data_IF_993064674724
#
_entry.id   IF_993064674724
#
_cell.length_a   1.000
_cell.length_b   1.000
_cell.length_c   1.000
_cell.angle_alpha   90.00
_cell.angle_beta   90.00
_cell.angle_gamma   90.00
#
_symmetry.space_group_name_H-M   'P 1'
#
loop_
_entity.id
_entity.type
_entity.pdbx_description
1 polymer ?
#
# COMPACT_ATOMS: atom_id res chain seq x y z
N UNK A 1 4.24 51.99 7.98
CA UNK A 1 3.74 52.20 9.09
C UNK A 1 1.72 52.04 8.97
N UNK A 2 1.81 50.88 9.16
CA UNK A 2 -0.11 50.67 9.06
C UNK A 2 -0.05 49.33 10.34
N UNK A 3 -0.92 49.33 11.05
CA UNK A 3 -0.40 48.34 12.18
C UNK A 3 -1.74 47.10 11.90
N UNK A 4 -1.00 45.97 12.52
CA UNK A 4 -2.42 44.54 12.62
C UNK A 4 -3.05 44.70 14.09
N UNK A 5 -3.93 43.66 13.76
CA UNK A 5 -5.10 43.30 14.90
C UNK A 5 -4.75 42.20 14.49
N UNK A 6 -4.40 41.39 15.85
CA UNK A 6 -4.68 39.78 15.81
C UNK A 6 -5.76 40.12 16.79
N UNK A 7 -6.63 38.99 16.25
CA UNK A 7 -7.83 38.84 17.07
C UNK A 7 -7.35 37.18 17.56
N UNK A 8 -6.97 36.60 18.91
CA UNK A 8 -6.55 35.37 19.47
C UNK A 8 -8.30 34.97 20.16
N UNK A 9 -8.75 33.78 19.58
CA UNK A 9 -9.84 33.40 20.30
C UNK A 9 -9.56 31.50 20.98
N UNK A 10 -9.72 31.71 21.90
CA UNK A 10 -9.29 30.73 23.06
C UNK A 10 -9.60 28.94 22.70
N UNK A 11 -8.08 28.62 22.79
CA UNK A 11 -8.52 26.81 23.13
C UNK A 11 -9.73 26.20 23.73
N UNK A 12 -10.45 25.51 23.99
CA UNK A 12 -11.53 24.95 24.57
C UNK A 12 -11.17 23.41 24.38
N UNK A 13 -10.18 22.44 25.51
CA UNK A 13 -9.48 21.21 25.54
C UNK A 13 -11.04 20.51 26.24
N UNK A 14 -11.96 19.59 25.61
CA UNK A 14 -12.60 18.55 26.21
C UNK A 14 -12.09 17.48 26.90
N UNK A 15 -11.65 16.95 27.67
CA UNK A 15 -11.40 15.97 28.25
C UNK A 15 -12.22 14.89 28.51
N UNK A 16 -11.69 13.22 28.51
CA UNK A 16 -13.55 12.63 28.34
C UNK A 16 -14.09 12.12 29.44
N UNK A 17 -15.13 11.85 29.74
CA UNK A 17 -15.60 11.51 30.89
C UNK A 17 -15.17 9.70 30.91
N UNK A 18 -14.53 8.97 31.95
CA UNK A 18 -14.21 7.44 32.38
C UNK A 18 -15.86 7.46 33.18
N UNK A 19 -16.49 6.51 32.42
CA UNK A 19 -17.72 6.10 33.53
C UNK A 19 -17.29 4.30 33.15
N UNK A 20 -17.14 3.88 34.39
CA UNK A 20 -16.92 2.59 34.85
C UNK A 20 -18.09 2.11 35.65
N UNK A 21 -18.56 1.28 35.09
CA UNK A 21 -19.65 0.51 36.07
C UNK A 21 -19.57 -0.74 35.88
N UNK A 22 -19.12 -1.85 36.87
CA UNK A 22 -18.97 -3.44 37.30
C UNK A 22 -20.08 -3.42 37.66
N UNK A 23 -21.11 -4.58 36.94
CA UNK A 23 -22.11 -5.18 37.95
C UNK A 23 -21.72 -6.53 37.35
N UNK A 24 -21.74 -7.51 37.96
CA UNK A 24 -21.39 -9.26 38.09
C UNK A 24 -22.80 -9.58 38.91
N UNK A 25 -23.82 -10.68 39.16
CA UNK A 25 -24.93 -11.15 38.12
C UNK A 25 -25.72 -11.84 39.40
N UNK A 26 -26.94 -12.37 39.13
CA UNK A 26 -27.61 -13.04 39.83
C UNK A 26 -27.58 -14.79 39.16
N UNK A 27 -27.87 -15.58 39.89
CA UNK A 27 -27.63 -17.01 39.95
C UNK A 27 -29.16 -17.60 39.87
N UNK A 28 -29.83 -19.08 38.91
CA UNK A 28 -30.25 -19.82 39.25
C UNK A 28 -30.68 -20.53 37.72
N UNK A 29 -29.84 -21.81 37.74
CA UNK A 29 -30.41 -22.87 37.63
C UNK A 29 -32.25 -23.84 37.40
N UNK A 30 -32.45 -24.48 36.65
CA UNK A 30 -31.92 -26.12 36.86
C UNK A 30 -32.71 -26.92 35.05
N UNK A 31 -31.65 -27.87 34.68
CA UNK A 31 -31.67 -28.65 34.14
C UNK A 31 -32.60 -29.26 32.96
N UNK A 32 -31.80 -30.27 32.28
CA UNK A 32 -31.94 -31.78 31.13
C UNK A 32 -32.19 -31.61 29.77
N UNK A 33 -31.06 -32.30 29.20
CA UNK A 33 -31.39 -33.28 28.19
C UNK A 33 -31.94 -33.12 26.90
N UNK A 34 -31.20 -33.31 25.54
CA UNK A 34 -31.52 -34.23 25.23
C UNK A 34 -30.09 -33.95 23.69
N UNK A 35 -29.68 -34.90 22.96
CA UNK A 35 -28.92 -35.11 22.05
C UNK A 35 -29.63 -34.79 20.68
N UNK A 36 -28.80 -34.00 20.03
CA UNK A 36 -28.79 -34.45 18.34
C UNK A 36 -27.83 -33.68 17.34
N UNK A 37 -26.98 -34.49 17.33
CA UNK A 37 -26.27 -34.55 16.09
C UNK A 37 -26.27 -32.81 14.98
N UNK A 38 -25.19 -32.26 15.46
CA UNK A 38 -25.44 -30.96 14.77
C UNK A 38 -23.50 -31.62 13.91
N UNK A 39 -23.94 -31.37 12.37
CA UNK A 39 -22.86 -31.78 11.46
C UNK A 39 -21.52 -31.07 11.78
N UNK A 40 -20.40 -31.11 11.74
CA UNK A 40 -19.02 -30.46 11.54
C UNK A 40 -19.39 -29.39 10.45
N UNK A 41 -20.54 -28.47 9.86
CA UNK A 41 -19.89 -27.82 9.06
C UNK A 41 -18.99 -26.89 9.27
N UNK A 42 -17.97 -27.50 8.36
CA UNK A 42 -16.54 -26.82 7.42
C UNK A 42 -17.33 -25.29 7.82
N UNK A 43 -16.83 -24.42 8.28
CA UNK A 43 -17.26 -23.28 7.78
C UNK A 43 -16.11 -22.79 6.86
N UNK A 44 -16.39 -22.79 5.67
CA UNK A 44 -15.44 -22.24 4.94
C UNK A 44 -15.45 -20.71 4.74
N UNK A 45 -14.94 -19.85 5.65
CA UNK A 45 -15.08 -18.65 6.18
C UNK A 45 -14.74 -18.23 4.38
N UNK A 46 -15.96 -17.97 3.83
CA UNK A 46 -16.15 -17.18 2.48
C UNK A 46 -15.46 -15.95 2.60
N UNK A 47 -13.95 -15.89 2.33
CA UNK A 47 -13.45 -14.64 2.44
C UNK A 47 -14.11 -13.56 1.18
N UNK A 48 -14.51 -12.38 1.77
CA UNK A 48 -15.38 -11.52 0.88
C UNK A 48 -14.65 -11.17 -0.25
N UNK A 49 -14.54 -11.50 -1.86
CA UNK A 49 -13.87 -11.08 -2.54
C UNK A 49 -13.90 -9.39 -2.66
N UNK A 50 -13.16 -9.15 -2.51
CA UNK A 50 -12.57 -7.25 -2.84
C UNK A 50 -12.62 -7.09 -4.06
N UNK A 51 -13.49 -5.87 -4.64
CA UNK A 51 -13.64 -5.29 -5.49
C UNK A 51 -12.81 -4.32 -5.84
N UNK A 52 -12.49 -3.76 -4.74
CA UNK A 52 -11.70 -2.24 -5.15
C UNK A 52 -10.62 -1.87 -3.93
N UNK A 53 -10.38 -1.34 -4.42
CA UNK A 53 -8.64 -1.09 -3.11
C UNK A 53 -9.03 -0.53 -2.04
N UNK A 54 -9.22 -0.95 -0.73
CA UNK A 54 -9.81 -0.25 0.61
C UNK A 54 -8.25 0.42 1.04
N UNK A 55 -8.46 1.57 1.68
CA UNK A 55 -7.20 2.30 2.26
C UNK A 55 -7.32 2.32 3.72
N UNK A 56 -6.10 1.98 4.44
CA UNK A 56 -6.30 1.71 5.67
C UNK A 56 -4.97 2.97 6.19
N UNK A 57 -5.49 4.08 6.91
CA UNK A 57 -4.11 4.87 7.29
C UNK A 57 -3.34 4.16 8.12
N UNK A 58 -1.99 4.48 8.32
CA UNK A 58 -1.69 3.77 9.80
C UNK A 58 -1.30 4.72 10.71
N UNK A 59 -1.69 4.31 12.08
CA UNK A 59 -1.50 5.37 12.77
C UNK A 59 -0.04 5.06 13.63
N UNK A 60 0.67 5.98 13.49
CA UNK A 60 2.62 6.73 13.73
C UNK A 60 2.90 5.51 14.87
N UNK A 61 2.04 5.12 15.32
CA UNK A 61 2.84 4.11 15.76
C UNK A 61 2.32 2.26 15.96
N UNK A 62 1.96 1.98 14.86
CA UNK A 62 1.63 1.05 14.36
C UNK A 62 3.39 0.51 13.49
N UNK A 63 3.53 -0.64 14.00
CA UNK A 63 4.79 -1.72 13.57
C UNK A 63 5.10 -1.58 11.90
N UNK A 64 3.67 -1.63 11.45
CA UNK A 64 3.96 -1.53 9.63
C UNK A 64 4.10 0.29 9.60
N UNK A 65 4.15 1.20 10.04
CA UNK A 65 4.50 2.42 9.62
C UNK A 65 5.81 2.57 9.97
N UNK A 66 6.18 2.29 10.90
CA UNK A 66 7.71 2.36 11.56
C UNK A 66 8.34 1.55 10.35
N UNK A 67 8.57 0.90 10.02
CA UNK A 67 8.96 -0.30 9.52
C UNK A 67 9.06 0.58 7.80
N UNK A 68 7.68 0.95 7.00
CA UNK A 68 7.77 1.46 6.11
C UNK A 68 8.69 3.05 5.84
N UNK A 69 8.35 3.49 6.98
CA UNK A 69 8.98 4.80 7.54
C UNK A 69 10.63 4.73 7.16
N UNK A 70 11.03 3.75 8.33
CA UNK A 70 12.17 3.61 8.81
C UNK A 70 13.03 2.94 6.96
N UNK A 71 12.34 2.41 6.16
CA UNK A 71 12.64 2.03 4.77
C UNK A 71 12.64 3.38 3.49
N UNK A 72 11.57 4.17 3.82
CA UNK A 72 11.38 5.15 3.12
C UNK A 72 12.53 6.34 3.33
N UNK A 73 13.03 6.65 4.82
CA UNK A 73 13.55 7.53 5.11
C UNK A 73 15.40 7.11 5.23
N UNK A 74 15.67 5.83 4.58
CA UNK A 74 16.99 5.27 3.99
C UNK A 74 17.88 6.24 2.75
N UNK A 75 16.92 6.69 2.11
CA UNK A 75 17.10 7.49 0.85
C UNK A 75 16.90 8.76 1.08
N UNK A 76 15.56 9.00 1.93
CA UNK A 76 15.36 10.52 1.74
C UNK A 76 15.16 10.76 3.70
N UNK A 77 16.37 10.82 4.08
CA UNK A 77 16.78 11.34 5.32
C UNK A 77 15.80 12.62 6.56
N UNK A 78 15.70 13.71 5.05
CA UNK A 78 15.21 14.56 5.71
C UNK A 78 13.76 15.25 5.31
N UNK A 79 13.26 13.70 4.48
CA UNK A 79 11.89 14.35 4.32
C UNK A 79 10.51 14.19 4.85
N UNK A 80 9.89 14.99 5.03
CA UNK A 80 8.98 14.77 6.45
C UNK A 80 7.53 13.91 5.53
N UNK A 81 7.21 12.74 6.34
CA UNK A 81 6.14 12.27 5.73
C UNK A 81 5.12 12.62 6.65
N UNK A 82 3.89 12.97 5.95
CA UNK A 82 2.42 13.25 6.30
C UNK A 82 1.44 12.21 6.63
N UNK A 83 1.60 10.66 5.44
CA UNK A 83 1.14 9.76 6.05
C UNK A 83 1.04 8.90 5.46
N UNK A 84 1.33 7.42 5.90
CA UNK A 84 1.28 5.98 5.07
C UNK A 84 0.10 5.58 5.37
N UNK A 85 0.07 4.92 3.85
CA UNK A 85 -1.69 4.17 3.60
C UNK A 85 -1.36 2.84 3.27
N UNK A 86 -1.97 1.80 4.16
CA UNK A 86 -1.82 0.62 3.39
C UNK A 86 -3.18 -0.08 2.43
N UNK A 87 -1.94 -0.65 1.46
CA UNK A 87 -3.51 -0.32 -0.12
C UNK A 87 -3.97 -1.95 0.60
N UNK A 88 -4.77 -2.29 0.92
CA UNK A 88 -5.79 -3.91 0.23
C UNK A 88 -6.86 -3.82 -1.18
N UNK A 89 -5.30 -4.31 -2.06
CA UNK A 89 -5.85 -4.31 -3.45
C UNK A 89 -6.72 -5.92 -3.58
N UNK A 90 -7.70 -4.90 -4.82
CA UNK A 90 -8.78 -6.34 -5.20
C UNK A 90 -7.86 -7.48 -5.33
N UNK A 91 -9.02 -8.53 -5.21
CA UNK A 91 -8.62 -9.87 -4.95
C UNK A 91 -8.04 -10.47 -6.40
N UNK A 92 -9.08 -9.98 -7.29
CA UNK A 92 -8.35 -10.23 -8.94
C UNK A 92 -6.64 -10.14 -8.88
N UNK A 93 -6.35 -8.67 -8.17
CA UNK A 93 -4.95 -8.11 -9.06
C UNK A 93 -4.22 -9.09 -7.68
N UNK A 94 -4.08 -9.67 -6.91
CA UNK A 94 -3.27 -10.33 -5.45
C UNK A 94 -3.61 -11.81 -5.98
N UNK A 95 -4.69 -11.94 -6.68
CA UNK A 95 -4.32 -13.39 -7.44
C UNK A 95 -3.63 -13.93 -8.47
N UNK A 96 -3.84 -12.66 -8.86
CA UNK A 96 -2.92 -12.49 -10.32
C UNK A 96 -1.13 -12.11 -10.19
N UNK A 97 -1.37 -11.82 -8.81
CA UNK A 97 0.11 -11.57 -8.38
C UNK A 97 0.82 -12.56 -8.29
N UNK A 98 -0.13 -13.67 -6.85
CA UNK A 98 0.06 -14.93 -6.49
C UNK A 98 0.11 -16.10 -7.47
N UNK A 99 -0.22 -15.93 -8.50
CA UNK A 99 -0.04 -16.84 -9.84
C UNK A 99 1.08 -16.44 -10.29
N UNK A 100 1.92 -15.07 -10.58
CA UNK A 100 2.82 -15.25 -11.36
C UNK A 100 3.88 -15.19 -10.97
N UNK A 101 3.83 -15.42 -9.43
CA UNK A 101 4.48 -15.55 -8.66
C UNK A 101 5.41 -17.26 -8.54
N UNK A 102 4.07 -18.17 -8.96
CA UNK A 102 3.81 -19.13 -8.66
C UNK A 102 4.51 -19.66 -10.31
N UNK A 103 4.04 -19.37 -11.22
CA UNK A 103 4.69 -19.71 -12.89
C UNK A 103 6.10 -19.33 -12.70
N UNK A 104 6.50 -18.37 -12.18
CA UNK A 104 8.13 -17.74 -12.01
C UNK A 104 8.83 -19.12 -11.75
N UNK A 105 8.82 -19.33 -10.90
CA UNK A 105 9.50 -20.63 -10.39
C UNK A 105 9.19 -21.55 -10.78
N UNK A 106 7.73 -22.14 -11.34
CA UNK A 106 7.67 -23.50 -11.62
C UNK A 106 8.43 -23.56 -13.23
N UNK A 107 9.04 -22.71 -13.76
CA UNK A 107 9.14 -22.58 -15.21
C UNK A 107 10.75 -23.07 -15.23
N UNK A 108 11.14 -24.29 -15.65
CA UNK A 108 12.33 -24.92 -15.77
C UNK A 108 13.44 -24.15 -16.91
N UNK A 109 12.76 -23.68 -18.02
CA UNK A 109 13.93 -22.44 -18.47
C UNK A 109 15.08 -20.90 -17.94
N UNK A 110 14.59 -21.08 -16.79
CA UNK A 110 15.13 -19.69 -16.09
C UNK A 110 16.25 -20.02 -15.19
N UNK A 111 16.16 -21.40 -14.69
CA UNK A 111 17.16 -22.29 -13.15
C UNK A 111 17.86 -23.22 -14.12
N UNK A 112 18.77 -22.58 -14.57
CA UNK A 112 20.21 -23.55 -14.98
C UNK A 112 20.46 -24.16 -13.49
N UNK A 113 20.98 -25.54 -13.34
CA UNK A 113 21.40 -26.63 -12.40
C UNK A 113 21.17 -26.40 -11.04
N UNK A 114 20.06 -27.23 -10.78
CA UNK A 114 20.62 -27.78 -9.81
C UNK A 114 19.53 -28.98 -9.76
N UNK A 115 20.56 -30.01 -10.15
CA UNK A 115 20.53 -31.57 -10.38
C UNK A 115 19.95 -31.87 -8.75
N UNK A 116 18.41 -32.27 -8.92
CA UNK A 116 17.89 -33.25 -8.04
C UNK A 116 16.99 -33.84 -8.70
N UNK A 117 16.69 -34.69 -9.27
CA UNK A 117 14.95 -35.53 -9.27
C UNK A 117 14.50 -35.54 -7.73
N UNK A 118 13.07 -35.12 -7.64
CA UNK A 118 12.43 -35.42 -6.72
C UNK A 118 10.80 -34.64 -7.36
N UNK A 119 9.92 -35.47 -8.41
CA UNK A 119 8.60 -35.33 -8.21
C UNK A 119 8.12 -36.30 -6.87
N UNK A 120 8.26 -35.21 -5.89
CA UNK A 120 6.97 -35.38 -4.56
C UNK A 120 7.33 -34.05 -3.80
N UNK A 121 6.69 -33.26 -4.19
CA UNK A 121 6.11 -32.23 -3.10
C UNK A 121 5.41 -31.22 -3.61
N UNK A 122 4.66 -31.16 -4.07
CA UNK A 122 3.52 -30.34 -4.17
C UNK A 122 2.91 -30.22 -2.84
N UNK A 123 3.13 -29.50 -1.65
CA UNK A 123 2.24 -29.50 -0.45
C UNK A 123 3.25 -28.94 1.06
N UNK A 124 4.39 -28.93 0.85
CA UNK A 124 5.13 -28.08 1.88
C UNK A 124 6.79 -27.28 1.01
N UNK A 125 6.06 -26.41 1.19
CA UNK A 125 7.02 -24.75 1.71
C UNK A 125 6.73 -23.98 0.82
N UNK A 126 5.77 -23.17 1.42
CA UNK A 126 5.55 -21.65 1.49
C UNK A 126 6.71 -20.34 1.32
N UNK A 127 8.13 -20.93 1.98
CA UNK A 127 8.99 -20.07 2.25
C UNK A 127 10.20 -20.12 0.99
N UNK A 128 9.53 -20.41 -0.06
CA UNK A 128 10.56 -19.85 -1.40
C UNK A 128 9.78 -18.77 -2.10
N UNK A 129 8.68 -18.53 -2.08
CA UNK A 129 7.65 -18.21 -2.57
C UNK A 129 8.17 -16.39 -2.66
N UNK A 130 8.12 -15.73 -1.31
CA UNK A 130 8.71 -14.39 -1.40
C UNK A 130 10.27 -14.49 -1.67
N UNK A 131 11.16 -15.05 -1.22
CA UNK A 131 12.64 -14.87 -1.84
C UNK A 131 12.61 -13.90 -3.28
N UNK A 132 11.86 -14.51 -3.98
CA UNK A 132 11.62 -13.86 -5.19
C UNK A 132 10.89 -12.39 -5.54
N UNK A 133 10.62 -12.10 -4.07
CA UNK A 133 9.41 -11.12 -4.09
C UNK A 133 10.59 -9.51 -3.98
N UNK A 134 10.74 -8.81 -4.42
CA UNK A 134 11.63 -7.31 -3.62
C UNK A 134 10.62 -6.31 -3.16
N UNK A 135 10.76 -6.03 -1.92
CA UNK A 135 9.97 -4.39 -2.20
C UNK A 135 10.70 -3.17 -2.44
N UNK A 136 9.79 -2.71 -3.11
CA UNK A 136 10.70 -1.75 -3.94
C UNK A 136 9.54 -0.34 -3.76
N UNK A 137 10.28 0.47 -4.04
CA UNK A 137 9.91 2.33 -4.36
C UNK A 137 9.41 2.42 -5.84
N UNK A 138 8.54 3.10 -6.05
CA UNK A 138 7.66 3.58 -7.36
C UNK A 138 7.37 4.64 -7.10
N UNK A 139 8.03 6.06 -7.93
CA UNK A 139 7.56 7.47 -8.06
C UNK A 139 6.63 7.54 -8.97
N UNK A 140 5.68 8.77 -8.46
CA UNK A 140 4.85 8.59 -9.52
C UNK A 140 4.21 10.38 -9.47
N UNK A 141 3.63 10.89 -11.10
CA UNK A 141 3.45 12.10 -11.15
C UNK A 141 1.84 12.39 -10.33
N UNK A 142 1.38 13.08 -9.55
CA UNK A 142 0.26 13.74 -9.23
C UNK A 142 -0.09 14.99 -10.51
N UNK A 143 -1.86 14.78 -10.20
CA UNK A 143 -2.46 15.72 -11.33
C UNK A 143 -3.83 16.37 -10.20
N UNK A 144 -3.97 15.96 -9.20
CA UNK A 144 -4.95 16.34 -8.02
C UNK A 144 -4.75 16.26 -7.09
N UNK A 145 -5.65 16.52 -5.95
CA UNK A 145 -5.46 17.29 -4.31
C UNK A 145 -5.01 16.40 -3.69
N UNK A 146 -3.84 15.50 -3.46
CA UNK A 146 -3.54 14.73 -2.69
C UNK A 146 -3.58 14.50 -0.56
N UNK A 147 -4.51 15.54 -0.76
CA UNK A 147 -4.54 15.90 0.89
C UNK A 147 -5.65 15.40 1.20
N UNK A 148 -6.60 15.57 0.04
CA UNK A 148 -8.03 14.14 0.75
C UNK A 148 -8.10 13.17 1.12
N UNK A 149 -6.47 12.39 1.17
CA UNK A 149 -6.47 11.59 1.45
C UNK A 149 -5.91 11.19 2.59
N UNK A 150 -5.41 12.47 3.90
CA UNK A 150 -4.68 12.61 4.54
C UNK A 150 -6.10 13.22 5.41
N UNK A 151 -7.48 13.61 5.12
CA UNK A 151 -8.22 13.96 5.66
C UNK A 151 -9.15 12.94 6.21
N UNK A 152 -8.97 11.48 5.17
CA UNK A 152 -9.56 10.05 5.04
C UNK A 152 -10.98 10.20 3.91
N UNK A 153 -10.59 11.07 3.31
CA UNK A 153 -11.59 10.76 1.94
C UNK A 153 -10.72 10.51 0.83
N UNK A 154 -11.53 9.03 0.27
CA UNK A 154 -11.20 7.94 -0.80
C UNK A 154 -11.81 8.42 -2.01
N UNK A 155 -12.23 9.52 -2.24
CA UNK A 155 -12.40 9.68 -4.00
C UNK A 155 -11.16 9.62 -5.00
N UNK A 156 -11.85 9.23 -5.84
CA UNK A 156 -10.21 8.75 -7.15
C UNK A 156 -10.61 10.44 -8.01
N UNK A 157 -9.49 10.94 -8.74
CA UNK A 157 -9.53 11.81 -9.19
C UNK A 157 -10.32 11.23 -10.92
N UNK A 158 -11.41 11.98 -11.62
CA UNK A 158 -11.81 11.81 -13.03
C UNK A 158 -10.99 11.56 -14.00
N UNK A 159 -9.50 11.87 -14.02
CA UNK A 159 -8.21 10.96 -15.22
C UNK A 159 -7.12 10.57 -14.97
N UNK A 160 -7.76 9.38 -13.40
CA UNK A 160 -6.79 8.71 -12.97
C UNK A 160 -5.73 9.10 -13.41
N UNK A 161 -5.33 10.17 -12.37
CA UNK A 161 -3.47 10.22 -12.51
C UNK A 161 -2.80 9.20 -11.80
N UNK A 162 -1.63 9.53 -12.27
CA UNK A 162 -0.38 7.78 -11.92
C UNK A 162 -0.67 7.80 -10.47
N UNK A 163 -0.92 8.54 -9.33
CA UNK A 163 -1.39 7.96 -7.92
C UNK A 163 -2.73 7.21 -7.84
N UNK A 164 -3.96 7.70 -8.20
CA UNK A 164 -5.36 7.42 -8.36
C UNK A 164 -5.64 6.39 -9.37
N UNK A 165 -4.69 6.13 -10.40
CA UNK A 165 -4.81 5.04 -11.10
C UNK A 165 -3.98 3.59 -10.89
N UNK A 166 -2.77 3.81 -9.75
CA UNK A 166 -1.90 2.54 -9.18
C UNK A 166 -2.98 2.15 -8.24
N UNK A 167 -3.27 3.49 -7.35
CA UNK A 167 -4.36 2.91 -6.01
C UNK A 167 -5.62 1.89 -6.42
N UNK A 168 -6.25 2.03 -7.40
CA UNK A 168 -7.33 1.35 -8.08
C UNK A 168 -7.08 0.58 -8.70
N UNK A 169 -6.28 0.10 -9.87
CA UNK A 169 -5.90 -0.39 -10.98
C UNK A 169 -4.27 -1.25 -10.43
N UNK A 170 -3.48 -1.32 -9.81
CA UNK A 170 -2.42 -1.17 -9.93
C UNK A 170 -1.47 -0.54 -10.86
N UNK A 171 0.23 -0.93 -10.93
CA UNK A 171 1.07 -0.59 -11.60
C UNK A 171 0.34 -1.49 -12.82
N UNK A 172 0.28 -0.58 -14.31
CA UNK A 172 -0.03 -1.06 -15.48
C UNK A 172 1.29 -0.34 -16.64
N UNK A 173 1.66 -1.23 -16.69
CA UNK A 173 2.73 -1.33 -17.85
C UNK A 173 2.27 -0.30 -19.56
N UNK A 174 0.72 -0.34 -19.42
CA UNK A 174 0.44 0.31 -20.73
C UNK A 174 0.36 1.96 -20.50
N UNK A 175 0.28 2.51 -19.06
CA UNK A 175 1.08 3.93 -18.84
C UNK A 175 2.47 4.15 -18.69
N UNK A 176 3.49 3.45 -18.89
CA UNK A 176 4.61 3.51 -19.04
C UNK A 176 5.20 4.06 -20.36
N UNK A 177 5.80 5.38 -20.42
CA UNK A 177 6.42 5.86 -21.93
C UNK A 177 7.81 4.72 -21.85
N UNK A 178 7.95 3.29 -21.45
CA UNK A 178 9.20 2.78 -21.76
C UNK A 178 8.83 1.67 -22.48
N UNK A 179 7.94 1.60 -23.79
CA UNK A 179 7.31 0.08 -23.88
C UNK A 179 7.06 -0.38 -23.24
N UNK A 180 6.23 -0.63 -22.55
CA UNK A 180 5.24 -1.50 -21.02
C UNK A 180 6.03 -1.69 -19.63
N UNK A 181 7.29 -1.01 -19.63
CA UNK A 181 8.31 -1.59 -18.74
C UNK A 181 8.02 -0.34 -17.63
N UNK A 182 8.07 -0.94 -16.85
CA UNK A 182 7.95 0.13 -15.07
C UNK A 182 8.93 -0.22 -14.37
N UNK A 183 9.61 0.84 -13.64
CA UNK A 183 10.77 0.96 -12.89
C UNK A 183 10.96 1.29 -11.69
N UNK A 184 11.31 0.44 -10.93
CA UNK A 184 11.43 0.09 -9.30
C UNK A 184 12.70 0.35 -8.62
N UNK A 185 12.65 0.95 -7.76
CA UNK A 185 14.31 1.33 -6.91
C UNK A 185 13.91 0.62 -5.27
N UNK A 186 15.15 0.18 -5.23
CA UNK A 186 15.36 -0.63 -3.54
C UNK A 186 15.33 0.90 -2.67
N UNK A 187 15.58 1.73 -3.26
CA UNK A 187 16.18 3.17 -2.90
C UNK A 187 14.90 4.36 -3.29
N UNK A 188 14.37 4.93 -2.14
CA UNK A 188 13.65 6.80 -2.29
C UNK A 188 14.02 7.53 -2.62
N UNK A 189 15.48 7.85 -2.93
CA UNK A 189 15.56 8.83 -3.58
C UNK A 189 15.77 8.56 -5.08
N UNK A 190 16.24 7.30 -5.67
CA UNK A 190 16.30 6.87 -6.89
C UNK A 190 14.79 7.08 -7.46
N UNK A 191 13.68 6.71 -7.09
CA UNK A 191 11.97 7.19 -7.10
C UNK A 191 11.51 8.55 -6.97
N UNK A 192 12.29 9.41 -6.28
CA UNK A 192 11.86 10.77 -6.14
C UNK A 192 12.38 11.39 -7.61
N UNK A 193 12.85 10.98 -7.93
CA UNK A 193 13.15 12.04 -9.85
C UNK A 193 11.76 11.61 -10.39
N UNK A 194 11.08 10.32 -9.99
CA UNK A 194 9.49 10.48 -10.82
C UNK A 194 8.69 11.20 -10.06
N UNK A 195 9.06 11.46 -8.86
CA UNK A 195 7.44 12.10 -7.91
C UNK A 195 8.07 13.26 -8.85
N UNK A 196 6.52 14.45 -8.56
CA UNK A 196 5.97 15.85 -8.70
C UNK A 196 4.49 15.60 -9.22
N UNK A 197 4.12 16.96 -9.76
CA UNK A 197 3.33 17.40 -10.83
C UNK A 197 3.68 16.65 -12.02
N UNK A 198 2.19 16.42 -12.80
CA UNK A 198 2.10 16.21 -14.25
C UNK A 198 2.47 17.77 -15.07
N UNK A 199 3.13 17.66 -15.97
CA UNK A 199 3.28 19.23 -16.80
C UNK A 199 1.64 19.39 -17.67
N UNK A 200 0.92 18.66 -17.86
CA UNK A 200 -0.42 19.11 -18.64
C UNK A 200 -0.82 20.18 -17.69
N UNK A 201 -1.00 20.91 -18.90
CA UNK A 201 -1.64 22.15 -17.93
C UNK A 201 -3.27 22.28 -17.89
N UNK A 202 -4.13 21.02 -17.67
CA UNK A 202 -4.78 21.28 -17.12
C UNK A 202 -5.64 20.97 -15.58
N UNK A 203 -4.99 21.67 -14.78
CA UNK A 203 -4.63 22.41 -13.83
C UNK A 203 -5.75 22.77 -13.17
N UNK A 204 -7.09 22.58 -13.42
CA UNK A 204 -8.96 23.39 -12.57
C UNK A 204 -8.16 23.19 -11.43
N UNK A 205 -8.27 23.65 -10.34
CA UNK A 205 -8.05 23.66 -9.04
C UNK A 205 -7.80 23.16 -8.07
N UNK A 206 -6.42 22.14 -8.70
CA UNK A 206 -5.02 22.13 -8.20
C UNK A 206 -4.71 23.85 -7.36
N UNK A 207 -4.24 23.67 -6.40
CA UNK A 207 -3.93 25.15 -5.97
C UNK A 207 -2.19 25.08 -6.49
N UNK A 208 -1.85 26.66 -7.12
CA UNK A 208 -1.07 26.52 -7.99
C UNK A 208 0.66 26.47 -6.62
N UNK A 209 1.48 25.30 -7.39
CA UNK A 209 2.14 24.60 -6.04
C UNK A 209 3.86 25.54 -6.07
N UNK A 210 3.74 25.89 -5.16
CA UNK A 210 5.12 26.20 -5.43
C UNK A 210 5.80 24.96 -5.03
N UNK A 211 7.42 24.95 -5.72
CA UNK A 211 8.34 23.94 -6.27
C UNK A 211 9.43 23.46 -4.27
N UNK A 212 8.69 24.18 -3.48
CA UNK A 212 9.48 23.81 -2.80
C UNK A 212 9.04 23.17 -1.26
N UNK A 213 7.58 22.99 -1.18
CA UNK A 213 6.97 22.27 0.31
C UNK A 213 5.74 20.68 -0.71
N UNK A 214 6.03 20.56 -2.19
CA UNK A 214 5.74 19.18 -2.45
C UNK A 214 4.89 18.36 -1.96
N UNK A 215 3.93 18.61 -1.90
CA UNK A 215 3.11 17.01 -1.07
C UNK A 215 3.27 16.36 -2.80
N UNK A 216 3.75 14.91 -2.44
CA UNK A 216 4.59 13.95 -3.21
C UNK A 216 3.54 12.63 -2.70
N UNK A 217 3.78 11.59 -3.67
CA UNK A 217 3.48 10.43 -3.86
C UNK A 217 4.40 9.74 -4.40
N UNK A 218 4.58 8.63 -3.01
CA UNK A 218 5.61 7.38 -3.67
C UNK A 218 4.83 6.13 -3.22
N UNK A 219 4.69 4.96 -4.13
CA UNK A 219 4.39 3.79 -3.41
C UNK A 219 5.49 2.96 -3.17
N UNK A 220 5.50 1.99 -2.21
CA UNK A 220 6.04 0.55 -1.61
C UNK A 220 5.69 -0.66 -2.58
N UNK A 221 5.72 -1.21 -3.23
CA UNK A 221 5.29 -1.99 -4.34
C UNK A 221 6.13 -3.67 -4.22
N UNK A 222 5.12 -4.41 -3.62
CA UNK A 222 5.97 -5.93 -4.15
C UNK A 222 6.21 -6.10 -5.32
N UNK A 223 7.37 -6.48 -6.10
CA UNK A 223 7.98 -6.60 -7.11
C UNK A 223 8.47 -8.01 -7.20
N UNK A 224 8.10 -9.41 -8.45
CA UNK A 224 8.07 -9.90 -8.38
C UNK A 224 9.51 -10.40 -9.09
N UNK A 225 10.78 -11.11 -9.21
CA UNK A 225 11.76 -10.75 -9.90
C UNK A 225 13.02 -11.72 -9.43
N UNK A 226 13.51 -12.72 -10.48
CA UNK A 226 14.55 -13.39 -10.23
C UNK A 226 16.06 -12.89 -10.16
N UNK A 227 15.80 -11.38 -10.62
CA UNK A 227 17.21 -10.67 -10.13
C UNK A 227 17.00 -9.62 -8.30
N UNK A 228 17.60 -9.49 -7.90
CA UNK A 228 18.19 -8.94 -6.40
C UNK A 228 18.29 -7.66 -7.20
N UNK A 229 18.28 -6.14 -7.33
CA UNK A 229 19.37 -5.41 -7.53
C UNK A 229 18.64 -3.94 -7.54
N UNK A 230 19.42 -2.95 -7.14
CA UNK A 230 19.01 -1.36 -6.71
C UNK A 230 17.96 -1.01 -7.62
N UNK A 231 17.74 -1.37 -8.75
CA UNK A 231 16.96 -0.57 -10.21
C UNK A 231 16.52 -2.36 -10.56
N UNK A 232 14.88 -2.79 -10.47
CA UNK A 232 14.11 -3.81 -11.57
C UNK A 232 13.43 -3.28 -12.06
N UNK A 233 13.08 -3.52 -13.53
CA UNK A 233 12.23 -3.19 -14.35
C UNK A 233 11.80 -4.59 -14.92
N UNK A 234 10.50 -4.63 -15.35
CA UNK A 234 9.27 -5.58 -15.56
C UNK A 234 8.67 -4.84 -16.64
N UNK A 235 8.19 -5.74 -17.56
CA UNK A 235 6.93 -5.48 -18.21
C UNK A 235 5.93 -6.05 -18.05
N UNK A 236 5.68 -6.98 -17.62
CA UNK A 236 4.00 -7.13 -16.80
C UNK A 236 3.19 -6.91 -15.72
N UNK A 237 1.85 -6.10 -15.51
CA UNK A 237 1.35 -5.74 -14.48
C UNK A 237 1.72 -6.49 -13.34
N UNK A 238 0.78 -8.24 -13.43
CA UNK A 238 0.90 -9.25 -12.24
C UNK A 238 2.36 -9.42 -11.84
N UNK A 239 3.47 -8.80 -12.29
CA UNK A 239 4.85 -8.80 -11.42
C UNK A 239 5.00 -7.73 -10.55
N UNK A 240 3.55 -7.09 -10.44
CA UNK A 240 3.95 -6.12 -9.22
C UNK A 240 2.71 -6.34 -8.40
N UNK A 241 2.73 -5.62 -6.96
CA UNK A 241 1.40 -5.53 -6.36
C UNK A 241 2.03 -3.97 -5.32
N UNK A 242 0.88 -2.95 -5.37
CA UNK A 242 1.07 -1.72 -4.65
C UNK A 242 0.48 -2.04 -3.22
N UNK A 243 1.61 -1.87 -2.41
CA UNK A 243 1.57 -2.47 -0.92
C UNK A 243 1.01 -1.01 0.03
N UNK A 244 2.17 0.08 0.39
CA UNK A 244 1.57 1.04 0.47
C UNK A 244 1.75 2.50 -0.20
N UNK A 245 0.99 3.44 -0.04
CA UNK A 245 1.34 4.72 -0.23
C UNK A 245 1.84 5.95 0.60
N UNK A 246 2.81 6.67 0.19
CA UNK A 246 3.76 7.34 1.05
C UNK A 246 3.15 8.61 0.48
N UNK A 247 2.54 9.86 1.17
CA UNK A 247 2.43 10.98 0.92
C UNK A 247 3.37 11.94 1.82
N UNK A 248 4.53 12.68 1.20
CA UNK A 248 5.87 13.25 1.99
C UNK A 248 5.42 14.82 1.06
N UNK A 249 6.59 15.35 2.20
CA UNK A 249 7.68 16.44 1.52
C UNK A 249 8.71 15.79 1.25
N UNK A 250 9.24 16.55 0.09
CA UNK A 250 11.39 15.86 0.22
C UNK A 250 12.39 16.07 1.09
N UNK A 251 11.84 17.05 1.99
CA UNK A 251 13.10 17.89 2.61
C UNK A 251 13.94 17.94 1.92
N UNK A 252 14.56 19.68 2.46
CA UNK A 252 15.78 19.83 2.12
C UNK A 252 17.03 19.93 3.39
#
# INVERSE_FOLDING_TARGET
MAQAQVTQTQLNQSQPIYNNNYGMPPTSSSDTSSSDTSANAIISTNKSKLAKTQLKVLPLHDNEYIQIQRYFLKGLPHARIHTIIKLQMPTKLVEAHEQYKKTLLNNPSYGSNMTTNNLISSMKSNNNLDKHTNTMFHGTKISCNPQRFINGNSNFCLFNCGMCGIIQNGNQGKYSRFNGRMWFANNSAISLGYCGLSTSRTMFNCTPFSSKNSLMAMFVVDVVSLQTSDIIIVDVDAATLPKYLILFEPGF
#
